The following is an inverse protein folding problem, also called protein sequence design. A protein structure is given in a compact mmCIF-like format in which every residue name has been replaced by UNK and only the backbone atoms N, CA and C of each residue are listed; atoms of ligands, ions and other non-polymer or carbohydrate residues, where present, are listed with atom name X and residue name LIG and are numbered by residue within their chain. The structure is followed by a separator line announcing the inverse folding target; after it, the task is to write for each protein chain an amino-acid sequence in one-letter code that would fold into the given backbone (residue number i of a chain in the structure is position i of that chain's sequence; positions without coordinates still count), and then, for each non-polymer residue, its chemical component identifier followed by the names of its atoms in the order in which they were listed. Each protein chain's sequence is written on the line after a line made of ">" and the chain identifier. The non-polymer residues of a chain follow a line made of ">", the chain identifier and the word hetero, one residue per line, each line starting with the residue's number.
data_IF_235358037210
#
_entry.id   IF_235358037210
#
_cell.length_a   1.000
_cell.length_b   1.000
_cell.length_c   1.000
_cell.angle_alpha   90.00
_cell.angle_beta   90.00
_cell.angle_gamma   90.00
#
_symmetry.space_group_name_H-M   'P 1'
#
loop_
_entity.id
_entity.type
_entity.pdbx_description
1 polymer ?
#
# COMPACT_ATOMS: atom_id res chain seq x y z
N UNK A 1 20.86 -3.94 -21.04
CA UNK A 1 21.87 -4.95 -19.60
C UNK A 1 20.57 -4.99 -18.75
N UNK A 2 20.08 -6.25 -18.57
CA UNK A 2 19.27 -6.00 -17.27
C UNK A 2 19.51 -5.07 -16.00
N UNK A 3 18.41 -4.16 -15.19
CA UNK A 3 18.87 -3.60 -14.38
C UNK A 3 18.95 -4.57 -13.24
N UNK A 4 19.64 -4.81 -11.54
CA UNK A 4 19.79 -5.48 -10.67
C UNK A 4 18.39 -5.53 -9.97
N UNK A 5 17.72 -6.51 -9.38
CA UNK A 5 16.49 -6.90 -8.85
C UNK A 5 16.68 -5.63 -7.54
N UNK A 6 15.90 -4.63 -7.28
CA UNK A 6 15.80 -3.39 -6.31
C UNK A 6 15.68 -3.99 -4.78
N UNK A 7 16.22 -3.94 -3.71
CA UNK A 7 15.61 -4.55 -2.31
C UNK A 7 14.15 -3.28 -2.22
N UNK A 8 13.69 -2.74 -3.17
CA UNK A 8 12.89 -1.84 -3.06
C UNK A 8 11.03 -2.37 -2.74
N UNK A 9 10.87 -1.88 -1.82
CA UNK A 9 9.14 -2.37 -2.26
C UNK A 9 8.12 -0.61 -2.57
N UNK A 10 7.19 -0.34 -3.56
CA UNK A 10 6.35 0.43 -3.25
C UNK A 10 5.66 0.28 -1.84
N UNK A 11 4.91 1.89 -1.28
CA UNK A 11 4.43 1.90 -0.90
C UNK A 11 3.22 3.09 -1.58
N UNK A 12 2.34 2.76 -2.23
CA UNK A 12 1.26 3.47 -2.76
C UNK A 12 0.25 3.98 -2.13
N UNK A 13 -0.06 5.44 -1.79
CA UNK A 13 -1.42 6.00 -1.60
C UNK A 13 -2.15 6.56 -2.20
N UNK A 14 -3.28 6.45 -2.45
CA UNK A 14 -4.37 6.72 -3.16
C UNK A 14 -5.11 7.97 -2.46
N UNK A 15 -6.27 8.36 -3.37
CA UNK A 15 -6.82 9.90 -2.94
C UNK A 15 -6.95 9.91 -1.58
N UNK A 16 -7.28 11.28 -1.13
CA UNK A 16 -7.19 11.94 -0.14
C UNK A 16 -6.13 11.59 1.14
N UNK A 17 -5.00 10.81 1.06
CA UNK A 17 -4.32 10.33 1.89
C UNK A 17 -3.22 11.08 2.74
N UNK A 18 -3.01 12.11 1.56
CA UNK A 18 -2.29 13.64 1.83
C UNK A 18 -3.15 14.39 2.76
N UNK A 19 -4.40 14.33 3.04
CA UNK A 19 -5.36 15.06 4.40
C UNK A 19 -5.19 14.17 5.44
N UNK A 20 -4.65 13.43 5.66
CA UNK A 20 -4.47 12.06 7.25
C UNK A 20 -3.98 13.95 8.09
N UNK A 21 -4.24 13.39 9.57
CA UNK A 21 -3.80 14.04 10.53
C UNK A 21 -4.61 15.24 10.50
N UNK A 22 -4.98 16.18 9.49
CA UNK A 22 -5.99 17.32 9.00
C UNK A 22 -7.49 17.18 9.43
N UNK A 23 -8.08 16.05 8.52
CA UNK A 23 -9.43 15.46 8.62
C UNK A 23 -9.98 14.59 9.38
N UNK A 24 -11.14 14.93 9.63
CA UNK A 24 -11.85 14.30 10.62
C UNK A 24 -10.77 13.26 11.71
N UNK A 25 -10.07 13.74 12.61
CA UNK A 25 -8.98 12.96 13.68
C UNK A 25 -9.31 12.21 14.23
N UNK A 26 -11.14 12.36 14.65
CA UNK A 26 -11.60 11.42 15.91
C UNK A 26 -11.48 9.70 14.81
N UNK A 27 -11.95 10.06 13.69
CA UNK A 27 -11.98 8.24 13.00
C UNK A 27 -10.29 8.32 12.12
N UNK A 28 -9.63 8.61 12.05
CA UNK A 28 -8.96 8.09 11.30
C UNK A 28 -7.66 8.54 12.39
N UNK A 29 -7.43 9.29 12.75
CA UNK A 29 -5.96 9.36 14.08
C UNK A 29 -5.57 10.97 13.80
N UNK A 30 -4.45 11.24 14.78
CA UNK A 30 -3.64 12.37 14.38
C UNK A 30 -2.27 11.96 13.68
N UNK A 31 -2.33 10.68 12.93
CA UNK A 31 -0.89 10.63 12.17
C UNK A 31 -1.71 11.35 11.16
N UNK A 32 -0.07 11.96 10.47
CA UNK A 32 -0.42 12.54 9.08
C UNK A 32 0.38 11.50 8.19
N UNK A 33 0.35 11.49 6.92
CA UNK A 33 0.45 10.57 5.93
C UNK A 33 2.10 10.39 5.95
N UNK A 34 2.89 12.05 6.64
CA UNK A 34 4.64 11.63 6.37
C UNK A 34 5.40 10.83 7.69
N UNK A 35 4.01 10.75 8.81
CA UNK A 35 4.33 9.58 9.42
C UNK A 35 3.75 8.44 9.56
N UNK A 36 2.78 8.08 8.27
CA UNK A 36 2.80 6.62 7.53
C UNK A 36 4.06 6.28 6.81
N UNK A 37 4.68 7.25 6.45
CA UNK A 37 6.01 7.40 5.26
C UNK A 37 7.30 6.77 6.38
N UNK A 38 7.12 6.85 7.50
CA UNK A 38 8.38 7.12 8.12
C UNK A 38 8.24 5.64 8.85
N UNK A 39 6.88 5.34 9.06
CA UNK A 39 6.70 3.91 9.61
C UNK A 39 7.01 3.10 9.00
N UNK A 40 6.87 3.11 7.44
CA UNK A 40 7.02 2.18 6.55
C UNK A 40 8.50 2.26 6.20
N UNK A 41 8.92 3.06 5.54
CA UNK A 41 10.75 3.23 5.94
C UNK A 41 11.55 2.50 6.84
N UNK A 42 10.95 2.56 8.22
CA UNK A 42 11.54 2.03 9.51
C UNK A 42 11.55 0.82 9.72
N UNK A 43 9.87 0.19 9.08
CA UNK A 43 9.77 -1.39 8.95
C UNK A 43 10.15 -2.05 7.80
N UNK A 44 10.16 -1.41 6.73
CA UNK A 44 10.94 -2.05 5.70
C UNK A 44 12.58 -1.97 5.76
N UNK A 45 13.23 -0.86 6.16
CA UNK A 45 14.70 -1.37 6.84
C UNK A 45 15.03 -2.57 7.52
N UNK A 46 14.20 -2.83 8.45
CA UNK A 46 14.41 -3.44 9.59
C UNK A 46 14.69 -5.43 8.69
N UNK A 47 13.77 -5.10 7.66
CA UNK A 47 14.26 -6.46 6.63
C UNK A 47 15.24 -6.21 5.99
N UNK A 48 15.55 -5.05 5.74
CA UNK A 48 16.80 -4.66 4.53
C UNK A 48 16.47 -4.47 3.18
N UNK A 49 14.70 -4.02 3.69
CA UNK A 49 14.32 -3.72 1.99
C UNK A 49 14.06 -2.21 2.18
N UNK A 50 14.22 -1.13 1.21
CA UNK A 50 13.36 0.31 0.91
C UNK A 50 11.79 0.32 0.79
N UNK A 51 11.73 1.27 1.05
CA UNK A 51 9.90 1.82 1.20
C UNK A 51 10.31 3.01 -0.13
N UNK A 52 9.71 3.01 -1.13
CA UNK A 52 9.58 4.01 -1.91
C UNK A 52 8.19 4.40 -2.07
N UNK A 53 7.87 5.35 -1.13
CA UNK A 53 6.49 5.76 -0.62
C UNK A 53 6.20 6.75 -1.69
N UNK A 54 4.50 6.57 -1.86
CA UNK A 54 4.12 7.82 -3.16
C UNK A 54 2.73 7.91 -2.70
N UNK A 55 2.55 8.96 -2.89
CA UNK A 55 0.90 9.02 -3.10
C UNK A 55 0.22 10.28 -4.33
N UNK A 56 -0.89 10.01 -4.90
CA UNK A 56 -1.55 10.33 -5.48
C UNK A 56 -3.11 10.00 -5.33
N UNK A 57 -3.77 11.62 -5.85
CA UNK A 57 -5.30 11.56 -5.85
C UNK A 57 -5.35 11.16 -7.55
N UNK A 58 -4.55 10.77 -8.56
CA UNK A 58 -5.10 10.87 -10.25
C UNK A 58 -4.94 9.27 -10.17
N UNK A 59 -5.71 8.64 -10.46
CA UNK A 59 -6.09 6.66 -11.29
C UNK A 59 -5.10 6.59 -11.60
N UNK A 60 -4.85 7.28 -12.89
CA UNK A 60 -3.49 6.83 -13.86
C UNK A 60 -2.32 6.88 -13.49
N UNK A 61 -2.00 8.01 -12.75
CA UNK A 61 -0.85 7.69 -11.98
C UNK A 61 -0.23 7.52 -11.06
N UNK A 62 -1.34 6.45 -10.25
CA UNK A 62 -1.33 5.15 -9.26
C UNK A 62 -1.04 4.19 -10.36
N UNK A 63 -1.60 3.79 -11.40
CA UNK A 63 -1.49 2.85 -12.22
C UNK A 63 0.15 3.21 -13.11
N UNK A 64 0.12 3.86 -13.61
CA UNK A 64 2.20 4.99 -13.96
C UNK A 64 2.98 3.77 -12.79
N UNK A 65 2.94 4.43 -11.69
CA UNK A 65 3.57 3.98 -10.39
C UNK A 65 3.59 2.46 -10.50
N UNK A 66 2.55 1.55 -10.44
CA UNK A 66 2.49 0.15 -10.28
C UNK A 66 3.21 -0.39 -11.23
N UNK A 67 3.06 0.41 -12.98
CA UNK A 67 3.62 -0.30 -14.08
C UNK A 67 5.43 0.08 -13.87
N UNK A 68 5.90 1.45 -13.06
CA UNK A 68 7.23 1.73 -12.65
C UNK A 68 7.33 0.75 -11.86
N UNK A 69 7.14 0.08 -10.63
CA UNK A 69 7.51 -0.67 -9.48
C UNK A 69 7.70 -2.26 -10.63
N UNK A 70 6.94 -2.59 -11.29
CA UNK A 70 7.29 -3.60 -12.31
C UNK A 70 8.74 -3.51 -13.26
N UNK A 71 8.78 -1.95 -13.98
CA UNK A 71 9.89 -1.93 -14.91
C UNK A 71 11.44 -1.96 -13.93
N UNK A 72 10.91 -1.56 -12.81
CA UNK A 72 12.47 -1.41 -11.71
C UNK A 72 12.33 -2.54 -10.65
N UNK A 73 11.49 -3.67 -11.03
CA UNK A 73 11.77 -4.74 -10.50
C UNK A 73 11.66 -5.32 -8.86
N UNK A 74 10.40 -4.49 -8.40
CA UNK A 74 10.93 -3.97 -6.93
C UNK A 74 10.02 -5.55 -6.57
N UNK A 75 10.47 -5.41 -5.19
CA UNK A 75 9.68 -7.00 -4.34
C UNK A 75 8.24 -7.01 -3.78
N UNK A 76 7.84 -6.02 -3.70
CA UNK A 76 6.73 -6.06 -3.43
C UNK A 76 5.96 -4.85 -3.79
N UNK A 77 4.35 -4.57 -3.17
CA UNK A 77 3.36 -3.38 -2.98
C UNK A 77 2.72 -3.58 -1.87
N UNK A 78 2.78 -1.97 -1.00
CA UNK A 78 1.33 -2.24 0.03
C UNK A 78 0.58 -0.85 -0.84
N UNK A 79 -0.62 -1.27 -0.94
CA UNK A 79 -1.72 -0.14 -1.22
C UNK A 79 -2.64 0.14 -0.53
N UNK A 80 -2.78 1.17 0.05
CA UNK A 80 -4.08 2.38 0.13
C UNK A 80 -4.47 2.88 -0.81
N UNK A 81 -5.57 2.27 -1.35
CA UNK A 81 -5.86 3.03 -2.63
C UNK A 81 -7.11 3.72 -2.54
N UNK A 82 -7.42 4.35 -0.70
CA UNK A 82 -8.36 5.04 -0.67
C UNK A 82 -9.66 4.60 -1.03
N UNK A 83 -10.33 5.84 -1.66
CA UNK A 83 -11.49 5.43 -2.60
C UNK A 83 -11.84 5.02 -3.85
N UNK A 84 -10.52 4.56 -4.54
CA UNK A 84 -10.41 4.25 -5.67
C UNK A 84 -10.71 1.99 -5.26
N UNK A 85 -10.20 1.99 -4.49
CA UNK A 85 -10.56 0.47 -3.81
C UNK A 85 -11.97 0.00 -4.29
N UNK A 86 -13.05 0.86 -4.12
CA UNK A 86 -14.16 0.69 -4.30
C UNK A 86 -14.59 1.12 -5.85
N UNK A 87 -14.50 1.52 -6.08
CA UNK A 87 -14.31 2.02 -7.71
C UNK A 87 -13.39 2.02 -9.38
N UNK A 88 -12.05 1.02 -8.73
CA UNK A 88 -11.15 1.31 -10.11
C UNK A 88 -10.84 -0.49 -10.34
N UNK A 89 -11.62 -0.58 -11.65
CA UNK A 89 -11.26 -2.30 -11.92
C UNK A 89 -10.11 -1.82 -12.85
N UNK A 90 -9.53 -0.40 -13.29
CA UNK A 90 -8.15 -0.12 -13.64
C UNK A 90 -6.78 -0.44 -12.97
N UNK A 91 -7.19 0.05 -12.06
CA UNK A 91 -5.71 0.03 -10.77
C UNK A 91 -5.84 -1.59 -10.29
N UNK A 92 -7.24 -2.65 -10.24
CA UNK A 92 -7.17 -3.73 -10.19
C UNK A 92 -6.11 -4.76 -11.51
N UNK A 93 -6.57 -4.22 -12.52
CA UNK A 93 -6.11 -5.01 -13.73
C UNK A 93 -4.72 -4.14 -13.73
N UNK A 94 -3.61 -3.01 -13.35
CA UNK A 94 -2.67 -2.98 -13.04
C UNK A 94 -2.21 -4.11 -12.51
N UNK A 95 -2.32 -4.11 -11.16
CA UNK A 95 -1.89 -4.71 -10.01
C UNK A 95 -1.85 -6.32 -10.37
N UNK A 96 -2.89 -6.85 -11.00
CA UNK A 96 -2.82 -7.95 -11.75
C UNK A 96 -2.15 -8.29 -12.79
N UNK A 97 -1.91 -7.48 -13.49
CA UNK A 97 -0.74 -7.17 -14.95
C UNK A 97 0.36 -7.60 -14.51
N UNK A 98 1.06 -6.63 -13.43
CA UNK A 98 2.35 -6.63 -13.07
C UNK A 98 3.16 -7.91 -12.36
N UNK A 99 1.80 -8.51 -11.50
CA UNK A 99 2.43 -9.98 -10.77
C UNK A 99 3.23 -10.29 -9.52
N UNK A 100 3.11 -8.76 -8.96
CA UNK A 100 4.13 -8.11 -7.92
C UNK A 100 3.50 -8.81 -6.71
N UNK A 101 3.46 -9.49 -5.94
CA UNK A 101 3.18 -9.60 -4.43
C UNK A 101 2.60 -8.20 -3.93
N UNK A 102 1.44 -8.29 -3.27
CA UNK A 102 0.79 -7.41 -3.10
C UNK A 102 0.24 -7.05 -2.33
N UNK A 103 0.00 -6.24 -1.17
CA UNK A 103 -0.89 -6.91 0.37
C UNK A 103 -1.55 -4.71 0.26
N UNK A 104 -2.77 -5.15 0.25
CA UNK A 104 -4.16 -3.97 0.71
C UNK A 104 -4.14 -3.87 1.99
N UNK A 105 -4.10 -2.20 2.65
CA UNK A 105 -3.97 -1.58 3.71
C UNK A 105 -5.19 -0.68 3.51
N UNK A 106 -6.09 -0.62 4.72
CA UNK A 106 -6.70 0.38 4.87
C UNK A 106 -6.81 0.28 5.90
N UNK A 107 -6.67 2.75 7.09
CA UNK A 107 -6.22 2.84 7.95
C UNK A 107 -7.73 2.47 9.05
N UNK A 108 -8.95 2.74 8.22
CA UNK A 108 -10.31 2.63 8.86
C UNK A 108 -10.68 1.19 8.15
N UNK A 109 -11.68 0.50 9.32
CA UNK A 109 -12.03 -0.49 8.93
C UNK A 109 -13.60 -0.39 8.23
N UNK A 110 -13.12 -0.55 6.57
CA UNK A 110 -14.36 -0.18 5.71
C UNK A 110 -15.46 -1.18 5.96
N UNK A 111 -15.62 -1.98 7.01
CA UNK A 111 -17.09 -2.61 6.98
C UNK A 111 -17.53 -2.49 8.24
N UNK A 112 -17.07 -1.34 8.57
CA UNK A 112 -17.91 -0.54 9.90
C UNK A 112 -18.27 0.73 9.12
N UNK A 113 -18.27 0.61 7.79
CA UNK A 113 -18.56 1.85 7.63
C UNK A 113 -19.86 1.76 6.27
N UNK A 114 -19.84 2.37 5.45
CA UNK A 114 -21.15 2.72 4.45
C UNK A 114 -21.53 2.05 3.62
N UNK A 115 -22.52 0.59 3.14
CA UNK A 115 -22.30 -0.51 2.04
C UNK A 115 -21.60 -0.48 1.28
N UNK A 116 -21.07 1.00 -0.16
CA UNK A 116 -20.54 0.73 -0.53
C UNK A 116 -19.00 0.82 -0.65
N UNK A 117 -18.94 0.74 0.78
CA UNK A 117 -16.88 0.74 1.14
C UNK A 117 -16.49 -0.74 1.39
N UNK A 118 -18.15 -1.91 1.42
CA UNK A 118 -17.79 -2.87 1.67
C UNK A 118 -17.22 -4.16 0.78
N UNK A 119 -16.75 -3.48 -0.59
CA UNK A 119 -16.18 -3.65 -1.85
C UNK A 119 -15.00 -3.43 -2.22
N UNK A 120 -14.12 -3.78 -2.07
CA UNK A 120 -12.77 -3.82 -2.87
C UNK A 120 -12.19 -4.33 -3.98
N UNK A 121 -12.31 -3.63 -4.89
CA UNK A 121 -11.76 -4.49 -6.14
C UNK A 121 -10.08 -4.44 -6.30
N UNK A 122 -9.17 -3.77 -5.57
CA UNK A 122 -8.35 -3.89 -5.55
C UNK A 122 -7.58 -5.16 -4.36
N UNK A 123 -8.32 -4.91 -3.32
CA UNK A 123 -8.44 -6.44 -2.08
C UNK A 123 -8.30 -7.95 -3.04
N UNK A 124 -8.69 -7.52 -4.75
CA UNK A 124 -9.06 -9.08 -5.03
C UNK A 124 -7.34 -9.20 -5.98
N UNK A 125 -6.74 -8.20 -6.16
CA UNK A 125 -5.29 -8.25 -6.96
C UNK A 125 -4.66 -8.34 -5.56
N UNK A 126 -4.44 -8.52 -4.00
CA UNK A 126 -3.87 -8.98 -3.45
C UNK A 126 -3.93 -10.15 -3.27
N UNK A 127 -2.98 -10.67 -2.13
CA UNK A 127 -3.09 -11.98 -1.45
C UNK A 127 -3.38 -11.80 0.08
N UNK A 128 -3.19 -10.57 0.03
CA UNK A 128 -3.95 -10.36 1.48
C UNK A 128 -4.31 -8.36 1.80
N UNK A 129 -5.52 -8.45 2.74
CA UNK A 129 -6.22 -7.49 2.57
C UNK A 129 -6.40 -6.84 4.40
N UNK A 130 -5.52 -5.78 5.09
CA UNK A 130 -6.14 -5.04 6.23
C UNK A 130 -6.47 -4.23 6.46
N UNK A 131 -7.44 -4.20 7.49
CA UNK A 131 -8.77 -2.68 7.72
C UNK A 131 -8.72 -2.50 9.34
N UNK A 132 -8.75 -1.46 9.31
CA UNK A 132 -8.95 -0.62 10.61
C UNK A 132 -8.22 -0.76 11.95
N UNK A 133 -6.81 -1.15 11.55
CA UNK A 133 -5.20 -0.88 12.29
C UNK A 133 -4.68 0.19 12.57
N UNK A 134 -5.70 1.70 12.19
CA UNK A 134 -5.05 2.58 11.65
C UNK A 134 -3.45 2.63 10.94
N UNK A 135 -2.57 3.59 11.06
CA UNK A 135 -1.29 3.41 10.63
C UNK A 135 -0.91 2.28 10.64
N UNK A 136 -0.87 1.37 11.91
CA UNK A 136 -0.08 0.25 12.20
C UNK A 136 -0.50 -0.81 11.32
N UNK A 137 -1.28 -0.61 10.22
CA UNK A 137 -1.94 -1.52 9.31
C UNK A 137 -0.54 -1.96 8.19
N UNK A 138 0.40 -0.47 8.42
CA UNK A 138 1.37 -0.43 6.87
C UNK A 138 2.00 -1.28 7.45
N UNK A 139 2.50 -1.26 8.41
CA UNK A 139 3.77 -2.06 9.17
C UNK A 139 3.26 -3.59 9.43
N UNK A 140 2.46 -4.26 9.76
CA UNK A 140 1.46 -5.79 9.78
C UNK A 140 1.78 -5.86 8.09
N UNK A 141 2.04 -4.90 7.29
CA UNK A 141 1.64 -5.03 6.01
C UNK A 141 2.91 -5.48 5.09
N UNK A 142 3.89 -5.03 5.49
CA UNK A 142 5.42 -4.99 5.43
C UNK A 142 5.90 -6.36 5.80
N UNK A 143 5.46 -6.46 7.09
CA UNK A 143 5.64 -7.43 7.94
C UNK A 143 5.01 -8.84 7.21
N UNK A 144 4.01 -8.82 6.85
CA UNK A 144 2.87 -10.06 5.77
C UNK A 144 3.77 -9.77 4.27
N UNK A 145 4.12 -9.08 3.88
CA UNK A 145 5.06 -8.93 2.48
C UNK A 145 6.47 -9.47 2.66
N UNK A 146 7.18 -9.47 3.26
CA UNK A 146 8.67 -9.53 4.20
C UNK A 146 8.32 -11.01 4.14
N UNK A 147 7.71 -11.41 4.79
CA UNK A 147 7.19 -13.32 5.59
C UNK A 147 6.97 -13.82 4.22
N UNK A 148 5.85 -13.34 3.06
CA UNK A 148 5.34 -14.23 1.84
C UNK A 148 7.01 -13.69 0.99
N UNK A 149 8.16 -13.01 1.04
CA UNK A 149 9.32 -12.98 0.23
C UNK A 149 10.06 -13.83 0.65
N UNK A 150 10.15 -14.57 2.00
CA UNK A 150 10.74 -15.40 2.73
C UNK A 150 12.06 -14.39 3.23
N UNK A 151 11.23 -13.36 3.32
CA UNK A 151 12.72 -12.49 4.17
C UNK A 151 12.49 -12.61 5.73
N UNK A 152 13.80 -12.30 6.24
CA UNK A 152 13.87 -12.54 7.86
C UNK A 152 14.13 -11.05 8.89
N UNK A 153 13.55 -10.51 9.50
CA UNK A 153 14.50 -9.52 10.03
C UNK A 153 15.69 -9.52 10.58
N UNK A 154 15.95 -8.34 10.29
CA UNK A 154 17.60 -8.25 10.70
C UNK A 154 17.36 -8.39 12.21
N UNK A 155 18.57 -8.94 12.51
CA UNK A 155 19.26 -9.36 14.45
C UNK A 155 19.75 -8.08 14.56
#
# INVERSE_FOLDING_TARGET
>A
MAEPATDTILVLNGPNLNMLGTREPEKYGHATLADVEALCRETAASFGLKADCRQSNREGELIDFVHEAHARKMKGIIINAGGYSHTSIALHDALLAVQIPTVEVHVTNIHARESFRHHSYTARAAFASLCGFGIEGYRLAIQGLAAKLGIKPKA
#
